data_IF_937337634030
#
_entry.id   IF_937337634030
#
_cell.length_a   1.000
_cell.length_b   1.000
_cell.length_c   1.000
_cell.angle_alpha   90.00
_cell.angle_beta   90.00
_cell.angle_gamma   90.00
#
_symmetry.space_group_name_H-M   'P 1'
#
loop_
_entity.id
_entity.type
_entity.pdbx_description
1 polymer ?
#
# COMPACT_ATOMS: atom_id res chain seq x y z
N UNK A 1 -14.86 -7.21 -15.08
CA UNK A 1 -13.61 -6.43 -14.18
C UNK A 1 -14.37 -6.84 -12.70
N UNK A 2 -13.32 -7.14 -11.99
CA UNK A 2 -13.36 -7.97 -10.28
C UNK A 2 -12.88 -6.63 -9.60
N UNK A 3 -13.14 -6.38 -8.71
CA UNK A 3 -12.83 -5.37 -8.02
C UNK A 3 -12.52 -5.79 -6.23
N UNK A 4 -11.31 -5.01 -5.77
CA UNK A 4 -10.78 -5.51 -5.03
C UNK A 4 -10.82 -4.17 -4.00
N UNK A 5 -11.05 -4.19 -2.51
CA UNK A 5 -10.66 -3.30 -1.88
C UNK A 5 -10.06 -4.09 -0.87
N UNK A 6 -9.05 -3.33 -0.36
CA UNK A 6 -8.29 -3.32 0.74
C UNK A 6 -8.13 -2.16 1.87
N UNK A 7 -8.11 -2.29 2.76
CA UNK A 7 -7.40 -1.18 3.97
C UNK A 7 -6.19 -1.24 4.27
N UNK A 8 -5.63 -0.19 4.86
CA UNK A 8 -3.87 -0.80 4.25
C UNK A 8 -3.35 0.08 6.11
N UNK A 9 -2.71 -0.19 7.47
CA UNK A 9 -1.75 0.55 7.93
C UNK A 9 -0.64 0.92 7.65
N UNK A 10 0.30 1.38 7.60
CA UNK A 10 1.69 1.40 7.18
C UNK A 10 2.26 2.28 8.24
N UNK A 11 3.69 2.29 8.31
CA UNK A 11 4.88 3.17 9.42
C UNK A 11 5.22 3.77 8.17
N UNK A 12 5.89 4.69 8.63
CA UNK A 12 7.02 5.37 7.28
C UNK A 12 8.50 5.73 7.92
N UNK A 13 9.42 5.20 7.44
CA UNK A 13 10.66 5.74 8.23
C UNK A 13 11.15 7.08 7.69
N UNK A 14 11.65 7.78 8.65
CA UNK A 14 12.54 8.71 8.12
C UNK A 14 13.78 8.82 9.03
N UNK A 15 14.75 8.44 8.07
CA UNK A 15 16.19 8.27 8.30
C UNK A 15 16.09 7.13 9.66
N UNK A 16 17.30 7.36 10.38
CA UNK A 16 17.56 6.41 11.64
C UNK A 16 16.30 6.53 12.94
N UNK A 17 15.51 7.44 13.10
CA UNK A 17 15.02 7.85 14.18
C UNK A 17 13.12 8.12 14.25
N UNK A 18 12.61 8.67 13.35
CA UNK A 18 11.31 8.83 13.12
C UNK A 18 10.23 8.18 12.64
N UNK A 19 9.71 7.54 12.82
CA UNK A 19 8.01 6.49 12.63
C UNK A 19 6.99 7.38 12.51
N UNK A 20 6.52 7.93 11.02
CA UNK A 20 5.17 8.34 11.22
C UNK A 20 4.14 6.95 10.69
N UNK A 21 3.11 7.10 10.98
CA UNK A 21 2.25 6.22 10.88
C UNK A 21 0.59 6.69 10.31
N UNK A 22 0.49 5.80 9.11
CA UNK A 22 -0.95 5.93 8.36
C UNK A 22 -1.50 4.94 8.20
N UNK A 23 -2.82 5.76 7.33
CA UNK A 23 -3.78 4.64 7.09
C UNK A 23 -4.22 4.79 5.17
N UNK A 24 -4.67 3.91 4.57
CA UNK A 24 -5.08 4.69 3.26
C UNK A 24 -5.98 2.97 2.96
N UNK A 25 -6.48 3.31 2.00
CA UNK A 25 -7.36 2.25 1.00
C UNK A 25 -6.66 2.33 -0.47
N UNK A 26 -7.09 1.05 -0.88
CA UNK A 26 -6.69 0.52 -2.65
C UNK A 26 -7.54 -0.05 -3.03
N UNK A 27 -8.14 0.17 -4.29
CA UNK A 27 -9.19 -0.14 -4.77
C UNK A 27 -8.42 -0.95 -6.03
N UNK A 28 -8.14 -1.94 -6.36
CA UNK A 28 -7.20 -2.78 -7.14
C UNK A 28 -8.57 -3.48 -7.88
N UNK A 29 -7.93 -3.35 -9.42
CA UNK A 29 -9.32 -3.68 -10.20
C UNK A 29 -8.72 -4.03 -11.67
N UNK A 30 -9.60 -5.76 -11.94
CA UNK A 30 -8.63 -6.32 -12.87
C UNK A 30 -9.76 -6.85 -13.78
N UNK A 31 -9.37 -6.95 -14.82
CA UNK A 31 -10.56 -7.71 -16.05
C UNK A 31 -10.49 -9.51 -15.97
N UNK A 32 -9.58 -9.93 -15.76
CA UNK A 32 -9.83 -11.50 -15.43
C UNK A 32 -9.15 -11.64 -13.75
N UNK A 33 -9.96 -12.44 -13.18
CA UNK A 33 -9.28 -13.30 -12.12
C UNK A 33 -7.73 -13.58 -11.71
N UNK A 34 -7.62 -14.20 -12.78
CA UNK A 34 -5.97 -14.93 -13.26
C UNK A 34 -4.66 -14.34 -13.16
N UNK A 35 -5.58 -12.60 -13.46
CA UNK A 35 -4.34 -11.41 -13.59
C UNK A 35 -4.20 -10.44 -12.18
N UNK A 36 -4.88 -11.26 -11.09
CA UNK A 36 -4.72 -10.90 -10.11
C UNK A 36 -3.29 -11.16 -9.42
N UNK A 37 -2.65 -10.11 -9.05
CA UNK A 37 -0.92 -10.21 -8.43
C UNK A 37 -0.72 -9.42 -7.05
N UNK A 38 -0.55 -10.31 -5.82
CA UNK A 38 -0.52 -9.73 -4.78
C UNK A 38 0.56 -8.58 -4.35
N UNK A 39 1.55 -8.71 -5.31
CA UNK A 39 3.01 -8.22 -5.47
C UNK A 39 2.63 -6.41 -6.12
N UNK A 40 1.90 -6.57 -6.61
CA UNK A 40 1.03 -5.53 -7.78
C UNK A 40 0.33 -4.94 -6.40
N UNK A 41 -0.31 -5.33 -5.83
CA UNK A 41 -1.03 -4.51 -5.05
C UNK A 41 -0.12 -4.03 -3.51
N UNK A 42 0.55 -4.39 -3.20
CA UNK A 42 1.83 -4.64 -2.16
C UNK A 42 2.07 -3.07 -3.01
N UNK A 43 2.66 -2.65 -3.89
CA UNK A 43 3.73 -1.92 -4.64
C UNK A 43 2.85 -0.69 -4.79
N UNK A 44 1.48 -1.06 -5.00
CA UNK A 44 0.74 -0.16 -5.66
C UNK A 44 0.10 1.05 -3.83
N UNK A 45 0.31 0.02 -2.65
CA UNK A 45 0.11 0.59 -1.69
C UNK A 45 1.10 1.18 -1.69
N UNK A 46 2.80 0.75 -1.35
CA UNK A 46 4.09 1.70 -1.16
C UNK A 46 3.98 3.17 -1.94
N UNK A 47 3.55 2.85 -3.52
CA UNK A 47 3.72 4.06 -3.80
C UNK A 47 2.58 5.22 -4.06
N UNK A 48 1.35 4.78 -2.93
CA UNK A 48 0.74 5.45 -2.86
C UNK A 48 0.35 6.41 -1.37
N UNK A 49 1.26 5.74 -0.48
CA UNK A 49 1.49 5.95 0.83
C UNK A 49 2.90 7.08 0.81
N UNK A 50 3.81 6.02 0.17
CA UNK A 50 5.43 7.41 -0.39
C UNK A 50 5.10 8.70 -0.79
N UNK A 51 3.85 8.70 -2.09
CA UNK A 51 3.65 10.01 -2.77
C UNK A 51 2.57 10.69 -1.53
N UNK A 52 2.18 10.30 -0.38
CA UNK A 52 1.27 10.98 0.18
C UNK A 52 2.26 12.05 1.07
N UNK A 53 3.75 11.41 1.37
CA UNK A 53 4.69 11.56 2.64
C UNK A 53 5.73 12.28 1.61
N UNK A 54 5.77 12.39 0.29
CA UNK A 54 7.43 13.01 -0.08
C UNK A 54 8.53 12.01 0.05
N UNK A 55 8.19 10.54 0.39
CA UNK A 55 9.16 9.25 0.73
C UNK A 55 9.23 8.67 -0.32
N UNK A 56 10.57 7.42 -0.46
CA UNK A 56 10.96 6.94 -1.01
C UNK A 56 9.86 5.80 -0.50
N UNK A 57 9.21 4.36 -1.61
CA UNK A 57 8.48 3.35 -1.56
C UNK A 57 9.28 2.10 -0.60
N UNK A 58 10.69 2.20 -0.03
CA UNK A 58 11.42 1.47 0.33
C UNK A 58 11.13 2.08 1.82
N UNK A 59 10.91 3.25 1.90
CA UNK A 59 10.71 3.69 3.75
C UNK A 59 9.50 3.50 3.86
N UNK A 60 8.45 2.74 3.08
CA UNK A 60 7.26 2.46 4.02
C UNK A 60 7.29 1.22 3.65
N UNK A 61 6.95 1.07 5.31
CA UNK A 61 6.40 -0.52 5.37
C UNK A 61 4.70 -0.50 6.06
N UNK A 62 4.48 -1.58 5.00
CA UNK A 62 3.03 -1.91 5.80
C UNK A 62 2.96 -2.79 6.65
N UNK A 63 2.40 -2.59 7.49
CA UNK A 63 1.51 -3.33 9.01
C UNK A 63 0.73 -3.70 8.78
N UNK A 64 -0.24 -3.68 8.27
CA UNK A 64 -1.82 -4.46 8.62
C UNK A 64 -1.96 -4.29 6.67
N UNK A 65 -2.81 -5.36 6.32
CA UNK A 65 -3.73 -5.29 4.89
C UNK A 65 -4.42 -6.08 5.19
N UNK A 66 -5.99 -5.66 5.10
CA UNK A 66 -7.46 -6.07 5.25
C UNK A 66 -8.20 -6.01 3.81
N UNK A 67 -8.19 -7.18 3.17
CA UNK A 67 -9.44 -7.45 2.77
C UNK A 67 -10.45 -6.61 2.76
N UNK A 68 -11.55 -5.70 2.56
CA UNK A 68 -12.71 -5.20 2.47
C UNK A 68 -13.83 -6.38 1.72
#
# INVERSE_FOLDING_TARGET
MHRYCYFVDYEIFMGERFRMWGQTTLDYRIDDPADFDPAQVLTLIRERAARTHGVGCTDVRVRVLHRL
#
